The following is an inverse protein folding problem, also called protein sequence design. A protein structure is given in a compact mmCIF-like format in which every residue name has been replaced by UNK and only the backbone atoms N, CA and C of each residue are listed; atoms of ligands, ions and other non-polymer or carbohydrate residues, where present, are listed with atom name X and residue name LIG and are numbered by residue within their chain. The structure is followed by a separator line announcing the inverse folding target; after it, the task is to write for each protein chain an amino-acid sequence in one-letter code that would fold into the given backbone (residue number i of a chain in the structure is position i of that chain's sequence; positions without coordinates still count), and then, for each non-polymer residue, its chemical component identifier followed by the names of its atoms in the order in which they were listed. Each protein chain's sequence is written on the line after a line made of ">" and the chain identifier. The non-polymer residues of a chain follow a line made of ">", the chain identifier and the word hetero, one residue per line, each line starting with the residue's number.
data_IF_471231689722
#
_entry.id   IF_471231689722
#
_cell.length_a   1.000
_cell.length_b   1.000
_cell.length_c   1.000
_cell.angle_alpha   90.00
_cell.angle_beta   90.00
_cell.angle_gamma   90.00
#
_symmetry.space_group_name_H-M   'P 1'
#
loop_
_entity.id
_entity.type
_entity.pdbx_description
1 polymer ?
#
# COMPACT_ATOMS: atom_id res chain seq x y z
N UNK A 1 -13.09 -30.91 -4.62
CA UNK A 1 -12.51 -30.27 -5.75
C UNK A 1 -11.27 -28.99 -5.22
N UNK A 2 -11.09 -28.21 -4.69
CA UNK A 2 -10.47 -27.41 -3.52
C UNK A 2 -9.36 -27.72 -2.29
N UNK A 3 -10.34 -29.14 -2.04
CA UNK A 3 -9.22 -29.07 -0.87
C UNK A 3 -7.56 -29.09 -0.63
N UNK A 4 -7.16 -29.10 -1.89
CA UNK A 4 -5.74 -28.86 -1.60
C UNK A 4 -5.06 -28.16 -2.32
N UNK A 5 -5.75 -26.79 -2.39
CA UNK A 5 -4.70 -24.88 -2.97
C UNK A 5 -4.64 -23.96 -2.31
N UNK A 6 -5.33 -24.77 -0.38
CA UNK A 6 -4.76 -23.47 0.75
C UNK A 6 -3.26 -22.50 0.11
N UNK A 7 -2.33 -23.35 -0.02
CA UNK A 7 -1.33 -22.42 -0.26
C UNK A 7 -0.79 -21.68 -1.58
N UNK A 8 -1.37 -21.93 -2.51
CA UNK A 8 -1.85 -21.26 -4.12
C UNK A 8 -2.90 -19.91 -3.49
N UNK A 9 -3.85 -19.90 -3.04
CA UNK A 9 -5.40 -19.20 -2.27
C UNK A 9 -4.48 -18.14 -1.25
N UNK A 10 -3.58 -18.78 -0.39
CA UNK A 10 -2.51 -17.96 0.60
C UNK A 10 -2.18 -17.15 -0.17
N UNK A 11 -0.59 -17.67 -1.28
CA UNK A 11 0.13 -17.04 -2.08
C UNK A 11 -0.85 -15.81 -2.95
N UNK A 12 -2.10 -15.81 -3.87
CA UNK A 12 -2.45 -14.79 -4.45
C UNK A 12 -2.88 -13.94 -3.37
N UNK A 13 -3.35 -14.46 -2.53
CA UNK A 13 -4.31 -13.50 -1.30
C UNK A 13 -3.10 -12.16 -1.10
N UNK A 14 -2.02 -12.42 -0.78
CA UNK A 14 -0.95 -12.48 -0.32
C UNK A 14 -0.01 -11.18 -1.62
N UNK A 15 -0.03 -11.55 -2.94
CA UNK A 15 0.11 -10.74 -4.14
C UNK A 15 -0.99 -9.67 -3.98
N UNK A 16 -1.99 -9.92 -3.90
CA UNK A 16 -3.45 -9.08 -4.24
C UNK A 16 -2.75 -8.09 -3.22
N UNK A 17 -3.15 -8.47 -1.86
CA UNK A 17 -3.44 -7.26 -0.72
C UNK A 17 -2.32 -6.68 -0.79
N UNK A 18 -0.95 -7.46 -0.75
CA UNK A 18 0.11 -6.61 -0.46
C UNK A 18 0.61 -5.94 -2.10
N UNK A 19 0.01 -6.40 -2.89
CA UNK A 19 0.46 -5.53 -4.18
C UNK A 19 -0.37 -4.54 -4.16
N UNK A 20 -1.64 -4.34 -3.68
CA UNK A 20 -2.81 -3.14 -4.20
C UNK A 20 -1.95 -2.05 -3.15
N UNK A 21 -0.87 -2.62 -2.11
CA UNK A 21 -0.71 -1.38 -0.92
C UNK A 21 0.70 -0.75 -1.66
N UNK A 22 1.23 -1.70 -2.06
CA UNK A 22 2.31 -1.36 -2.52
C UNK A 22 2.01 -0.14 -3.96
N UNK A 23 1.15 -0.92 -4.61
CA UNK A 23 0.72 -0.15 -6.04
C UNK A 23 -0.08 1.28 -5.30
N UNK A 24 -0.77 1.33 -4.58
CA UNK A 24 -1.06 2.33 -3.81
C UNK A 24 0.24 3.55 -3.57
N UNK A 25 0.77 2.88 -2.95
CA UNK A 25 2.13 3.70 -2.52
C UNK A 25 2.87 4.43 -3.46
N UNK A 26 3.65 3.46 -4.70
CA UNK A 26 4.04 4.05 -5.95
C UNK A 26 3.17 5.25 -6.64
N UNK A 27 1.66 4.78 -6.93
CA UNK A 27 0.88 5.76 -7.62
C UNK A 27 0.79 7.05 -6.45
N UNK A 28 1.27 6.87 -5.04
CA UNK A 28 0.99 8.08 -4.59
C UNK A 28 2.46 9.06 -4.73
N UNK A 29 3.54 8.27 -4.84
CA UNK A 29 4.71 8.67 -5.57
C UNK A 29 4.66 9.89 -6.70
N UNK A 30 3.92 8.64 -7.63
CA UNK A 30 3.86 9.65 -8.62
C UNK A 30 3.02 10.84 -8.52
N UNK A 31 1.76 10.89 -8.27
CA UNK A 31 0.89 11.79 -7.97
C UNK A 31 1.10 12.93 -7.01
N UNK A 32 2.31 12.63 -6.33
CA UNK A 32 2.97 13.36 -4.74
C UNK A 32 2.20 14.89 -4.65
N UNK A 33 2.75 15.48 -5.50
CA UNK A 33 1.74 16.89 -5.43
C UNK A 33 0.54 17.50 -5.58
N UNK A 34 -0.29 16.63 -6.53
CA UNK A 34 -1.96 16.56 -6.09
C UNK A 34 -2.38 15.84 -5.01
N UNK A 35 -1.74 14.76 -4.73
CA UNK A 35 -2.48 14.28 -3.19
C UNK A 35 -1.86 14.76 -1.72
N UNK A 36 -0.96 15.85 -2.23
CA UNK A 36 -0.86 16.76 -0.86
C UNK A 36 -1.56 17.84 -1.14
N UNK A 37 -1.71 18.74 -1.79
CA UNK A 37 -2.37 19.85 -2.25
C UNK A 37 -3.86 19.26 -2.01
N UNK A 38 -4.75 18.47 -1.90
CA UNK A 38 -5.75 17.29 -1.53
C UNK A 38 -5.75 17.27 0.19
N UNK A 39 -4.54 16.76 0.36
CA UNK A 39 -4.67 16.65 1.62
C UNK A 39 -4.37 17.79 2.63
N UNK A 40 -3.93 18.78 2.29
CA UNK A 40 -3.86 20.32 2.92
C UNK A 40 -5.14 20.73 2.76
N UNK A 41 -5.96 20.83 1.24
CA UNK A 41 -7.30 21.29 1.45
C UNK A 41 -8.22 20.87 2.24
N UNK A 42 -7.93 19.26 2.79
CA UNK A 42 -8.73 18.53 3.66
C UNK A 42 -8.40 19.23 5.11
N UNK A 43 -7.03 19.74 4.95
CA UNK A 43 -6.87 20.41 6.91
C UNK A 43 -5.73 19.80 7.19
N UNK A 44 -5.14 18.48 6.86
CA UNK A 44 -4.17 17.56 7.13
C UNK A 44 -2.77 18.44 7.56
N UNK A 45 -2.57 18.25 8.49
CA UNK A 45 -1.30 18.89 8.58
C UNK A 45 -0.28 18.59 8.56
N UNK A 46 0.64 19.54 8.11
CA UNK A 46 1.96 18.93 7.30
C UNK A 46 1.51 17.75 6.34
N UNK A 47 0.95 18.47 5.45
CA UNK A 47 0.15 17.32 4.42
C UNK A 47 1.22 16.40 3.98
N UNK A 48 2.37 16.64 3.56
CA UNK A 48 3.92 16.81 2.48
C UNK A 48 4.33 15.94 3.37
N UNK A 49 4.28 15.61 4.14
CA UNK A 49 5.16 15.13 5.24
C UNK A 49 3.99 13.79 5.86
N UNK A 50 2.70 13.82 6.30
CA UNK A 50 1.80 12.76 6.51
C UNK A 50 1.90 12.01 4.96
N UNK A 51 1.92 12.60 3.95
CA UNK A 51 1.73 11.58 2.58
C UNK A 51 3.09 10.78 2.27
N UNK A 52 4.52 11.51 2.81
CA UNK A 52 5.62 10.20 3.02
C UNK A 52 5.32 9.29 3.53
N UNK A 53 4.96 9.86 4.97
CA UNK A 53 4.99 8.50 6.05
C UNK A 53 4.28 7.33 5.52
N UNK A 54 2.58 8.01 4.98
CA UNK A 54 1.97 6.97 4.55
C UNK A 54 2.28 6.00 3.30
N UNK A 55 2.92 6.67 2.26
CA UNK A 55 3.63 6.31 1.05
C UNK A 55 4.72 5.08 2.05
N UNK A 56 5.63 5.61 2.64
CA UNK A 56 6.94 4.68 3.10
C UNK A 56 5.67 3.33 4.20
N UNK A 57 4.76 3.71 4.71
CA UNK A 57 3.81 2.52 5.44
C UNK A 57 3.39 1.46 3.88
N UNK A 58 2.98 2.25 3.37
CA UNK A 58 2.08 0.98 2.16
C UNK A 58 2.87 0.68 1.94
N UNK A 59 4.03 1.21 1.36
CA UNK A 59 4.92 0.06 0.41
C UNK A 59 5.98 -0.71 1.34
N UNK A 60 6.35 -0.62 2.40
CA UNK A 60 6.43 -1.08 3.39
C UNK A 60 5.89 -2.71 4.02
N UNK A 61 4.80 -2.20 4.56
CA UNK A 61 3.21 -2.99 4.42
C UNK A 61 3.31 -4.07 3.55
N UNK A 62 2.92 -3.82 2.36
CA UNK A 62 2.61 -4.08 1.27
C UNK A 62 3.44 -5.46 0.79
N UNK A 63 5.09 -4.81 1.03
CA UNK A 63 6.18 -5.90 0.65
C UNK A 63 6.27 -6.85 1.81
N UNK A 64 5.65 -6.02 2.99
CA UNK A 64 5.75 -7.63 4.27
C UNK A 64 4.67 -8.62 4.30
N UNK A 65 3.89 -8.03 4.08
CA UNK A 65 2.22 -8.98 3.53
C UNK A 65 2.89 -9.94 2.23
N UNK A 66 3.69 -9.23 1.08
CA UNK A 66 3.50 -10.17 0.04
C UNK A 66 4.69 -11.11 0.33
N UNK A 67 5.73 -10.87 1.41
CA UNK A 67 6.80 -12.12 1.88
C UNK A 67 6.44 -13.09 2.82
N UNK A 68 5.15 -12.53 3.31
CA UNK A 68 4.68 -13.59 4.38
C UNK A 68 5.31 -13.18 5.73
N UNK A 69 5.79 -11.90 5.82
CA UNK A 69 6.28 -11.58 7.74
C UNK A 69 6.00 -10.52 8.28
N UNK A 70 4.25 -10.75 8.25
CA UNK A 70 3.47 -10.23 8.49
C UNK A 70 2.73 -11.33 9.35
#
# INVERSE_FOLDING_TARGET
>A
MFENFENEILIIARLLLGGAFVFAGLRNIQNRKLVASLMAARGVPQAALALWLGIVLQVAAGALVIAGLW
#
